data_IF_840197681967
#
_entry.id   IF_840197681967
#
_cell.length_a   1.000
_cell.length_b   1.000
_cell.length_c   1.000
_cell.angle_alpha   90.00
_cell.angle_beta   90.00
_cell.angle_gamma   90.00
#
_symmetry.space_group_name_H-M   'P 1'
#
loop_
_entity.id
_entity.type
_entity.pdbx_description
1 polymer ?
#
# COMPACT_ATOMS: atom_id res chain seq x y z
N UNK A 1 12.47 -5.27 28.46
CA UNK A 1 12.08 -5.50 26.86
C UNK A 1 10.71 -4.69 27.01
N UNK A 2 11.03 -3.72 25.72
CA UNK A 2 9.89 -2.86 25.62
C UNK A 2 8.64 -3.68 24.81
N UNK A 3 7.32 -3.49 25.51
CA UNK A 3 6.74 -4.12 25.06
C UNK A 3 6.07 -3.40 23.56
N UNK A 4 6.44 -3.91 22.53
CA UNK A 4 5.27 -3.35 20.96
C UNK A 4 4.66 -3.41 21.19
N UNK A 5 3.48 -2.41 21.82
CA UNK A 5 2.01 -2.34 21.83
C UNK A 5 1.68 -1.74 20.28
N UNK A 6 0.41 -2.04 20.18
CA UNK A 6 -0.59 -1.51 19.17
C UNK A 6 -0.58 -0.35 19.32
N UNK A 7 0.29 0.29 18.63
CA UNK A 7 0.67 2.18 17.89
C UNK A 7 0.11 2.62 16.80
N UNK A 8 -0.68 4.00 16.80
CA UNK A 8 -1.69 4.47 16.04
C UNK A 8 -1.17 6.53 16.55
N UNK A 9 -0.48 6.94 15.16
CA UNK A 9 0.20 7.83 15.05
C UNK A 9 -0.70 8.66 13.94
N UNK A 10 -1.47 9.42 14.83
CA UNK A 10 -3.26 9.97 14.53
C UNK A 10 -2.10 11.34 13.94
N UNK A 11 -1.00 12.20 14.56
CA UNK A 11 -0.47 13.08 14.10
C UNK A 11 0.95 13.28 13.34
N UNK A 12 0.87 13.21 12.09
CA UNK A 12 1.75 13.68 10.86
C UNK A 12 1.87 14.52 9.98
N UNK A 13 3.15 14.87 9.73
CA UNK A 13 3.17 16.29 8.31
C UNK A 13 2.88 15.02 6.46
N UNK A 14 1.82 15.57 5.87
CA UNK A 14 2.19 15.11 4.75
C UNK A 14 2.88 16.22 3.80
N UNK A 15 3.63 15.85 2.73
CA UNK A 15 4.22 16.15 2.50
C UNK A 15 4.03 17.52 1.71
N UNK A 16 4.42 18.50 0.82
CA UNK A 16 3.83 19.29 0.06
C UNK A 16 3.39 18.92 -0.99
N UNK A 17 2.09 19.02 -1.68
CA UNK A 17 1.59 18.83 -2.80
C UNK A 17 2.62 19.56 -3.95
N UNK A 18 2.64 20.40 -4.13
CA UNK A 18 3.97 20.70 -4.89
C UNK A 18 5.10 20.01 -5.12
N UNK A 19 5.90 19.36 -3.78
CA UNK A 19 7.11 18.60 -3.99
C UNK A 19 6.74 17.24 -4.33
N UNK A 20 5.67 16.83 -4.38
CA UNK A 20 5.25 15.53 -4.97
C UNK A 20 4.61 15.41 -6.21
N UNK A 21 4.47 16.66 -7.02
CA UNK A 21 4.37 17.07 -8.28
C UNK A 21 5.51 16.77 -8.79
N UNK A 22 6.71 17.39 -8.30
CA UNK A 22 8.14 17.40 -9.28
C UNK A 22 8.50 15.75 -9.72
N UNK A 23 8.07 14.79 -8.86
CA UNK A 23 8.27 13.89 -9.22
C UNK A 23 7.73 12.78 -10.46
N UNK A 24 6.68 13.63 -10.97
CA UNK A 24 5.38 13.52 -12.37
C UNK A 24 6.27 12.88 -13.11
N UNK A 25 6.16 11.59 -13.79
CA UNK A 25 6.50 11.14 -14.85
C UNK A 25 8.35 11.10 -14.65
N UNK A 26 8.74 11.27 -13.61
CA UNK A 26 10.08 10.89 -13.39
C UNK A 26 10.22 9.43 -13.35
N UNK A 27 11.63 8.69 -14.18
CA UNK A 27 11.12 6.92 -13.87
C UNK A 27 11.88 6.55 -12.68
N UNK A 28 11.28 5.97 -11.98
CA UNK A 28 11.92 5.62 -11.01
C UNK A 28 13.18 4.99 -10.34
N UNK A 29 14.18 4.22 -12.05
CA UNK A 29 14.90 4.02 -11.62
C UNK A 29 16.36 5.00 -11.52
N UNK A 30 15.90 6.66 -12.26
CA UNK A 30 16.76 7.63 -11.67
C UNK A 30 16.50 8.35 -10.58
N UNK A 31 15.16 7.92 -9.79
CA UNK A 31 15.24 8.40 -8.46
C UNK A 31 15.96 7.43 -7.65
N UNK A 32 16.02 6.36 -8.17
CA UNK A 32 16.84 5.36 -6.99
C UNK A 32 18.24 5.55 -7.52
N UNK A 33 18.91 6.13 -8.34
CA UNK A 33 20.13 5.87 -8.66
C UNK A 33 20.61 7.02 -7.78
N UNK A 34 19.82 8.38 -7.47
CA UNK A 34 20.23 9.54 -6.66
C UNK A 34 19.83 9.25 -5.26
N UNK A 35 18.98 8.12 -5.32
CA UNK A 35 19.45 7.56 -3.77
C UNK A 35 20.36 6.50 -3.42
N UNK A 36 21.57 6.44 -3.95
CA UNK A 36 22.27 5.86 -4.00
C UNK A 36 22.50 4.38 -4.42
N UNK A 37 20.97 4.15 -4.92
CA UNK A 37 20.77 2.23 -5.21
C UNK A 37 19.95 2.12 -4.06
N UNK A 38 19.86 2.50 -2.87
CA UNK A 38 19.35 2.16 -1.69
C UNK A 38 18.00 1.88 -1.98
N UNK A 39 16.75 1.37 -0.81
CA UNK A 39 15.84 1.48 -0.51
C UNK A 39 14.28 1.20 -1.78
N UNK A 40 15.04 0.22 -2.72
CA UNK A 40 14.26 -0.21 -3.48
C UNK A 40 13.22 -0.92 -2.21
N UNK A 41 12.23 -1.49 -3.27
CA UNK A 41 10.85 -2.71 -2.34
C UNK A 41 11.73 -3.51 -3.28
N UNK A 42 11.18 -4.50 -2.64
CA UNK A 42 11.72 -6.19 -3.33
C UNK A 42 10.83 -6.38 -4.23
N UNK A 43 11.43 -6.95 -5.54
CA UNK A 43 11.15 -7.10 -7.24
C UNK A 43 10.07 -8.61 -6.93
N UNK A 44 9.58 -9.06 -5.98
CA UNK A 44 8.12 -9.78 -5.86
C UNK A 44 6.96 -9.09 -5.87
N UNK A 45 7.40 -7.71 -5.15
CA UNK A 45 5.97 -6.51 -5.08
C UNK A 45 5.84 -5.99 -6.39
N UNK A 46 4.27 -6.72 -7.06
CA UNK A 46 4.16 -6.70 -8.46
C UNK A 46 3.15 -5.45 -8.44
N UNK A 47 2.93 -4.82 -9.55
CA UNK A 47 1.62 -4.01 -9.87
C UNK A 47 0.82 -5.54 -10.58
N UNK A 48 -0.41 -5.21 -9.74
CA UNK A 48 -1.92 -6.55 -9.85
C UNK A 48 -3.11 -6.04 -11.09
N UNK A 49 -2.97 -4.62 -11.29
CA UNK A 49 -4.10 -4.17 -12.14
C UNK A 49 -3.56 -3.00 -13.47
N UNK A 50 -2.30 -4.00 -14.45
CA UNK A 50 -1.12 -3.29 -15.18
C UNK A 50 -2.30 -3.04 -16.22
N UNK A 51 -2.94 -3.03 -16.62
CA UNK A 51 -4.22 -3.02 -17.67
C UNK A 51 -4.98 -1.33 -17.50
N UNK A 52 -4.99 -0.82 -16.38
CA UNK A 52 -5.91 0.04 -16.06
C UNK A 52 -5.11 0.84 -14.93
N UNK A 53 -4.14 0.65 -14.33
CA UNK A 53 -3.00 1.47 -13.46
C UNK A 53 -2.66 2.69 -13.68
N UNK A 54 -3.41 3.80 -12.81
CA UNK A 54 -2.53 5.08 -13.21
C UNK A 54 -1.14 4.87 -12.56
N UNK A 55 0.30 5.84 -12.97
CA UNK A 55 1.30 6.30 -12.19
C UNK A 55 1.03 6.21 -10.72
N UNK A 56 1.57 5.46 -10.25
CA UNK A 56 1.70 5.57 -8.52
C UNK A 56 2.71 6.88 -7.95
N UNK A 57 1.95 7.49 -7.24
CA UNK A 57 2.75 8.94 -6.51
C UNK A 57 2.13 9.32 -5.62
N UNK A 58 1.89 9.58 -4.56
CA UNK A 58 1.34 10.23 -3.57
C UNK A 58 2.46 10.22 -1.98
N UNK A 59 1.65 10.98 -1.13
CA UNK A 59 2.13 10.82 0.42
C UNK A 59 2.06 9.17 0.77
N UNK A 60 3.32 9.01 1.04
CA UNK A 60 3.09 7.41 2.24
C UNK A 60 2.53 7.56 3.15
N UNK A 61 1.55 6.71 3.55
CA UNK A 61 1.09 6.06 4.96
C UNK A 61 1.62 4.79 5.07
N UNK A 62 2.55 4.89 6.39
CA UNK A 62 2.94 3.29 6.36
C UNK A 62 2.21 2.76 7.66
N UNK A 63 1.93 1.25 7.31
CA UNK A 63 1.56 0.38 7.66
C UNK A 63 2.85 -0.57 8.55
N UNK A 64 2.86 -0.96 9.83
CA UNK A 64 3.31 -2.14 10.20
C UNK A 64 2.14 -3.38 10.75
N UNK A 65 1.69 -4.27 9.96
CA UNK A 65 1.02 -5.53 10.21
C UNK A 65 1.97 -6.78 10.60
N UNK A 66 1.08 -7.42 11.55
CA UNK A 66 1.08 -8.62 12.04
C UNK A 66 1.34 -9.39 10.73
N UNK A 67 1.73 -10.65 10.75
CA UNK A 67 1.40 -11.97 9.36
C UNK A 67 0.07 -11.69 9.60
N UNK A 68 -0.62 -12.08 8.24
CA UNK A 68 -1.75 -12.60 8.05
C UNK A 68 -2.89 -11.74 8.62
N UNK A 69 -2.87 -10.52 9.36
CA UNK A 69 -3.83 -9.67 10.18
C UNK A 69 -3.85 -8.36 9.34
N UNK A 70 -5.02 -7.82 9.16
CA UNK A 70 -5.30 -6.64 8.80
C UNK A 70 -6.12 -5.22 9.69
N UNK A 71 -6.07 -5.41 10.66
CA UNK A 71 -6.78 -4.31 11.52
C UNK A 71 -5.74 -3.07 11.45
N UNK A 72 -4.79 -2.75 11.41
CA UNK A 72 -4.03 -1.94 11.28
C UNK A 72 -3.79 -0.82 9.81
N UNK A 73 -4.33 -2.24 8.78
CA UNK A 73 -4.83 -1.84 7.48
C UNK A 73 -5.98 -1.41 7.78
N UNK A 74 -6.68 -1.64 8.15
CA UNK A 74 -8.31 -0.95 8.01
C UNK A 74 -7.88 0.55 8.85
N UNK A 75 -7.31 0.79 9.52
CA UNK A 75 -7.24 1.87 10.37
C UNK A 75 -6.60 3.32 9.70
N UNK A 76 -5.14 2.31 9.02
CA UNK A 76 -5.02 3.17 7.80
C UNK A 76 -6.20 3.89 7.09
N UNK A 77 -7.10 2.84 5.98
CA UNK A 77 -7.74 2.93 5.30
C UNK A 77 -8.54 4.39 5.96
N UNK A 78 -9.31 4.65 7.34
CA UNK A 78 -9.65 5.14 7.54
C UNK A 78 -9.32 6.68 8.06
N UNK A 79 -7.76 6.69 8.09
CA UNK A 79 -6.47 8.30 8.38
C UNK A 79 -6.33 8.26 6.89
N UNK A 80 -6.70 7.95 6.07
CA UNK A 80 -5.97 7.91 4.48
C UNK A 80 -6.34 9.38 4.00
N UNK A 81 -6.05 10.35 3.28
CA UNK A 81 -6.72 11.62 2.62
C UNK A 81 -6.51 11.60 1.01
N UNK A 82 -7.45 12.04 0.36
CA UNK A 82 -7.30 11.60 -0.46
C UNK A 82 -5.79 11.71 -1.42
N UNK A 83 -5.21 10.88 -2.83
CA UNK A 83 -4.00 11.29 -2.71
C UNK A 83 -2.61 10.72 -2.03
N UNK A 84 -3.48 10.47 -0.79
CA UNK A 84 -2.37 9.12 -0.38
C UNK A 84 -1.83 7.96 -0.82
N UNK A 85 -0.92 7.14 -0.58
CA UNK A 85 -0.38 5.93 -0.83
C UNK A 85 -0.51 5.37 0.31
N UNK A 86 -1.33 4.04 0.72
CA UNK A 86 -1.11 3.13 2.26
C UNK A 86 0.02 2.26 1.77
N UNK A 87 1.42 2.42 2.62
CA UNK A 87 2.22 1.03 2.40
C UNK A 87 2.15 0.07 3.52
N UNK A 88 1.65 -1.08 3.46
CA UNK A 88 1.23 -1.85 4.10
C UNK A 88 2.93 -2.96 4.09
N UNK A 89 3.94 -3.23 5.36
CA UNK A 89 4.76 -4.44 5.87
C UNK A 89 3.86 -5.12 6.48
N UNK A 90 3.47 -6.31 5.64
CA UNK A 90 2.64 -7.16 6.23
C UNK A 90 3.52 -8.49 6.54
N UNK A 91 5.10 -8.42 6.58
CA UNK A 91 6.04 -9.53 6.33
C UNK A 91 6.01 -10.51 5.66
N UNK A 92 6.14 -10.15 4.46
CA UNK A 92 5.91 -10.64 3.03
C UNK A 92 4.81 -12.13 3.21
N UNK A 93 3.87 -11.80 4.73
CA UNK A 93 3.11 -13.22 4.68
C UNK A 93 2.24 -13.46 3.53
N UNK A 94 1.87 -14.74 3.03
CA UNK A 94 0.70 -15.28 2.23
C UNK A 94 0.00 -16.19 1.87
N UNK A 95 -0.39 -16.77 3.47
CA UNK A 95 -0.84 -17.38 4.10
C UNK A 95 -2.45 -16.86 4.31
N UNK A 96 -2.85 -15.88 4.37
CA UNK A 96 -4.10 -15.09 4.31
C UNK A 96 -3.38 -13.68 3.11
N UNK A 97 -4.69 -13.22 2.91
CA UNK A 97 -4.30 -11.89 2.29
C UNK A 97 -4.90 -11.25 3.28
N UNK A 98 -4.10 -9.49 3.46
CA UNK A 98 -4.51 -8.69 4.05
C UNK A 98 -6.07 -7.54 3.60
N UNK A 99 -5.81 -7.56 2.80
CA UNK A 99 -7.23 -7.19 1.69
C UNK A 99 -7.62 -7.89 0.52
N UNK A 100 -8.93 -7.55 0.11
CA UNK A 100 -9.60 -7.87 -0.94
C UNK A 100 -10.28 -6.86 -1.85
N UNK A 101 -10.79 -6.68 -3.23
CA UNK A 101 -12.05 -5.89 -3.62
C UNK A 101 -12.65 -5.38 -2.75
N UNK A 102 -13.46 -5.18 -2.13
CA UNK A 102 -14.02 -4.10 -1.36
C UNK A 102 -13.03 -3.45 -0.57
N UNK A 103 -12.02 -3.41 -0.11
CA UNK A 103 -11.27 -2.65 0.74
C UNK A 103 -10.54 -1.42 -0.46
N UNK A 104 -10.08 -2.35 -1.79
CA UNK A 104 -9.51 -1.56 -2.51
C UNK A 104 -10.36 -0.81 -3.17
N UNK A 105 -11.94 -1.42 -3.96
CA UNK A 105 -12.88 -0.20 -4.05
C UNK A 105 -13.24 1.11 -3.06
N UNK A 106 -13.13 0.81 -2.06
CA UNK A 106 -13.31 1.85 -0.86
C UNK A 106 -12.23 2.60 -1.10
N UNK A 107 -10.88 2.31 -1.00
CA UNK A 107 -9.99 3.44 -1.00
C UNK A 107 -9.58 4.04 -2.41
N UNK A 108 -10.19 3.66 -3.65
CA UNK A 108 -10.14 4.16 -4.79
C UNK A 108 -11.58 5.41 -5.03
N UNK A 109 -12.84 5.11 -4.17
CA UNK A 109 -13.79 5.68 -3.80
C UNK A 109 -13.46 6.73 -3.33
N UNK A 110 -12.33 7.04 -1.98
CA UNK A 110 -11.62 7.62 -1.16
C UNK A 110 -10.96 8.62 -1.79
N UNK A 111 -10.41 8.00 -3.08
CA UNK A 111 -9.54 9.26 -3.90
C UNK A 111 -8.02 8.66 -3.44
N UNK A 112 -7.45 7.92 -3.03
CA UNK A 112 -6.16 7.47 -2.68
C UNK A 112 -5.45 6.48 -4.29
N UNK A 113 -4.20 7.67 -4.43
CA UNK A 113 -2.87 6.95 -4.94
C UNK A 113 -2.77 6.15 -5.27
N UNK A 114 -3.22 5.03 -4.62
CA UNK A 114 -2.22 3.68 -4.75
C UNK A 114 -2.63 2.82 -3.64
N UNK A 115 -1.88 1.57 -3.36
CA UNK A 115 -2.32 0.26 -2.41
C UNK A 115 -0.55 -0.18 -2.92
N UNK A 116 0.16 -0.39 -1.88
CA UNK A 116 1.27 -0.93 -1.61
C UNK A 116 1.65 -2.00 -0.29
N UNK A 117 1.30 -3.71 -0.62
CA UNK A 117 1.47 -4.34 0.27
C UNK A 117 2.72 -5.22 0.07
N UNK A 118 3.14 -5.20 1.21
CA UNK A 118 4.51 -6.51 1.57
C UNK A 118 3.34 -7.62 1.98
N UNK A 119 2.83 -8.64 0.97
CA UNK A 119 1.84 -9.93 1.16
C UNK A 119 0.85 -9.52 0.72
N UNK A 120 0.35 -10.98 0.42
CA UNK A 120 -1.16 -11.06 -0.58
C UNK A 120 -2.31 -10.57 0.13
N UNK A 121 -2.88 -10.27 -1.24
CA UNK A 121 -4.39 -10.20 -1.62
C UNK A 121 -5.17 -10.83 -2.12
N UNK A 122 -6.69 -10.97 -2.21
CA UNK A 122 -7.29 -11.85 -2.84
C UNK A 122 -8.68 -10.57 -3.72
N UNK A 123 -9.14 -11.43 -3.94
CA UNK A 123 -10.70 -10.78 -5.36
C UNK A 123 -9.85 -10.49 -6.81
N UNK A 124 -8.92 -11.23 -7.21
CA UNK A 124 -7.87 -10.29 -8.33
C UNK A 124 -8.94 -9.73 -9.12
N UNK A 125 -9.98 -10.10 -9.68
CA UNK A 125 -11.38 -9.90 -10.55
C UNK A 125 -11.51 -8.59 -10.57
N UNK A 126 -11.91 -8.27 -9.40
CA UNK A 126 -12.29 -6.77 -9.31
C UNK A 126 -11.54 -5.75 -9.00
N UNK A 127 -9.65 -5.93 -8.18
CA UNK A 127 -8.82 -5.38 -8.65
C UNK A 127 -8.58 -5.22 -9.57
N UNK A 128 -8.59 -5.76 -10.86
CA UNK A 128 -7.89 -5.23 -12.18
C UNK A 128 -9.11 -4.39 -12.88
N UNK A 129 -10.15 -4.06 -12.07
CA UNK A 129 -11.05 -3.15 -12.92
C UNK A 129 -10.87 -1.90 -12.37
N UNK A 130 -10.29 -1.39 -11.44
CA UNK A 130 -9.67 -0.48 -10.64
C UNK A 130 -8.60 0.62 -11.67
N UNK A 131 -8.74 1.94 -11.84
CA UNK A 131 -7.49 2.06 -12.56
C UNK A 131 -6.94 2.71 -11.55
N UNK A 132 -7.24 2.83 -9.77
CA UNK A 132 -6.12 2.98 -8.68
C UNK A 132 -4.98 1.45 -8.93
N UNK A 133 -3.29 2.32 -8.98
CA UNK A 133 -2.75 1.16 -8.76
C UNK A 133 -2.46 0.53 -7.66
N UNK A 134 -2.26 -0.51 -7.58
CA UNK A 134 -2.00 -1.65 -6.51
C UNK A 134 -1.49 -2.78 -6.78
N UNK A 135 -0.07 -2.67 -5.95
CA UNK A 135 0.76 -3.67 -5.70
C UNK A 135 1.12 -4.67 -4.82
N UNK A 136 1.19 -5.83 -5.04
CA UNK A 136 1.07 -6.52 -4.10
C UNK A 136 1.84 -8.20 -3.73
N UNK A 137 2.63 -8.68 -3.37
CA UNK A 137 3.45 -9.81 -3.49
C UNK A 137 2.77 -11.19 -4.22
N UNK A 138 1.32 -10.99 -4.01
CA UNK A 138 0.42 -12.30 -4.77
C UNK A 138 -1.17 -12.26 -4.35
N UNK A 139 -1.49 -13.08 -4.56
CA UNK A 139 -3.19 -13.36 -4.53
C UNK A 139 -3.20 -15.23 -3.64
N UNK A 140 -4.08 -14.91 -2.64
CA UNK A 140 -4.16 -15.98 -1.54
C UNK A 140 -5.38 -15.87 -1.21
N UNK A 141 -7.13 -17.09 -1.55
CA UNK A 141 -8.09 -16.62 -1.48
C UNK A 141 -8.29 -16.26 0.49
N UNK A 142 -7.57 -17.35 1.50
CA UNK A 142 -7.51 -17.03 3.05
C UNK A 142 -7.93 -15.45 3.51
N UNK A 143 -8.89 -15.35 4.00
CA UNK A 143 -8.94 -13.88 4.89
C UNK A 143 -8.22 -13.88 6.07
N UNK A 144 -8.41 -12.54 5.91
CA UNK A 144 -6.95 -11.80 7.33
C UNK A 144 -7.89 -12.25 8.75
N UNK A 145 -6.69 -12.45 9.67
CA UNK A 145 -7.47 -11.65 11.30
C UNK A 145 -7.49 -10.36 11.44
N UNK A 146 -7.57 -10.47 12.47
CA UNK A 146 -8.52 -8.78 12.88
C UNK A 146 -7.71 -8.41 14.71
N UNK A 147 -6.71 -8.79 14.67
CA UNK A 147 -6.17 -9.17 16.27
C UNK A 147 -5.56 -7.83 16.58
N UNK A 148 -4.75 -6.99 15.76
CA UNK A 148 -3.78 -6.03 15.74
C UNK A 148 -2.36 -6.70 16.39
#
# INVERSE_FOLDING_TARGET
>A
MITIGNRIFTEFTRSDPTLIEKFRGLPSSNINDEMNRLYCMHDYIRLLNPARAKPLLGTAITVKAPIGDNLFFHKALDMAQPGDVIVVDGASGCNRSLAGEIMMRFAAKKGLAGIVVDGCLRDLDGIELLDMPIYAKGITPQGPWKFG
#
